data_IF_440860832689
#
_entry.id   IF_440860832689
#
_cell.length_a   1.000
_cell.length_b   1.000
_cell.length_c   1.000
_cell.angle_alpha   90.00
_cell.angle_beta   90.00
_cell.angle_gamma   90.00
#
_symmetry.space_group_name_H-M   'P 1'
#
loop_
_entity.id
_entity.type
_entity.pdbx_description
1 polymer ?
#
# COMPACT_ATOMS: atom_id res chain seq x y z
N UNK A 1 -15.29 -14.72 -5.20
CA UNK A 1 -16.25 -13.87 -4.31
C UNK A 1 -17.86 -14.23 -5.01
N UNK A 2 -17.95 -13.12 -5.84
CA UNK A 2 -20.04 -13.04 -6.12
C UNK A 2 -19.99 -14.30 -7.00
N UNK A 3 -19.53 -14.82 -7.84
CA UNK A 3 -19.48 -16.61 -8.65
C UNK A 3 -20.02 -17.43 -8.18
N UNK A 4 -18.84 -17.66 -6.67
CA UNK A 4 -18.67 -19.07 -5.78
C UNK A 4 -19.64 -19.01 -4.90
N UNK A 5 -20.59 -17.38 -4.65
CA UNK A 5 -21.56 -17.97 -3.61
C UNK A 5 -22.65 -17.50 -4.43
N UNK A 6 -22.50 -17.82 -5.64
CA UNK A 6 -23.75 -17.37 -6.22
C UNK A 6 -24.99 -16.49 -6.24
N UNK A 7 -24.31 -15.49 -6.18
CA UNK A 7 -24.95 -14.27 -5.60
C UNK A 7 -24.79 -12.89 -6.63
N UNK A 8 -25.84 -12.26 -7.27
CA UNK A 8 -25.23 -10.99 -8.13
C UNK A 8 -24.25 -10.17 -7.39
N UNK A 9 -23.49 -9.81 -8.15
CA UNK A 9 -22.52 -8.56 -7.98
C UNK A 9 -23.26 -7.74 -7.20
N UNK A 10 -24.13 -6.83 -7.12
CA UNK A 10 -25.61 -5.95 -7.05
C UNK A 10 -25.28 -6.01 -5.36
N UNK A 11 -25.82 -7.35 -5.64
CA UNK A 11 -26.22 -7.85 -4.15
C UNK A 11 -25.23 -8.30 -2.71
N UNK A 12 -24.20 -8.37 -3.27
CA UNK A 12 -23.06 -8.70 -2.95
C UNK A 12 -22.24 -7.53 -2.24
N UNK A 13 -22.67 -6.71 -3.03
CA UNK A 13 -21.63 -4.91 -2.61
C UNK A 13 -22.79 -4.54 -1.82
N UNK A 14 -24.15 -4.84 -1.99
CA UNK A 14 -24.93 -4.12 -1.33
C UNK A 14 -24.88 -4.69 0.76
N UNK A 15 -24.91 -6.18 0.36
CA UNK A 15 -24.77 -7.10 1.77
C UNK A 15 -23.60 -6.32 2.12
N UNK A 16 -21.85 -6.21 1.63
CA UNK A 16 -21.07 -5.92 2.12
C UNK A 16 -20.59 -4.30 2.42
N UNK A 17 -21.24 -3.54 1.85
CA UNK A 17 -21.72 -2.20 2.42
C UNK A 17 -23.08 -1.42 3.45
N UNK A 18 -24.04 -2.29 3.03
CA UNK A 18 -24.97 -1.82 4.07
C UNK A 18 -25.30 -2.96 5.33
N UNK A 19 -25.27 -4.18 5.33
CA UNK A 19 -25.47 -5.14 6.40
C UNK A 19 -24.19 -5.41 6.81
N UNK A 20 -22.91 -6.01 6.53
CA UNK A 20 -21.72 -5.95 6.87
C UNK A 20 -21.07 -4.70 7.16
N UNK A 21 -21.05 -3.54 6.89
CA UNK A 21 -20.60 -2.32 7.17
C UNK A 21 -19.78 -2.29 6.75
N UNK A 22 -18.86 -3.00 6.25
CA UNK A 22 -17.47 -3.13 5.44
C UNK A 22 -17.14 -2.37 4.02
N UNK A 23 -15.14 -2.73 4.66
CA UNK A 23 -14.89 -0.93 3.42
C UNK A 23 -13.47 -2.26 2.87
N UNK A 24 -13.51 -2.03 1.85
CA UNK A 24 -12.06 -2.69 0.83
C UNK A 24 -10.83 -1.83 0.93
N UNK A 25 -10.20 -2.90 1.64
CA UNK A 25 -8.42 -2.13 1.80
C UNK A 25 -7.54 -2.81 0.89
N UNK A 26 -6.85 -2.54 0.26
CA UNK A 26 -5.58 -3.15 -0.34
C UNK A 26 -4.67 -3.54 0.39
N UNK A 27 -3.82 -4.47 0.43
CA UNK A 27 -2.93 -5.25 0.92
C UNK A 27 -1.69 -4.24 0.65
N UNK A 28 -0.67 -3.10 1.11
CA UNK A 28 0.52 -2.75 0.95
C UNK A 28 1.52 -3.58 1.08
N UNK A 29 2.26 -4.68 0.36
CA UNK A 29 3.67 -4.84 1.09
C UNK A 29 4.54 -3.96 1.04
N UNK A 30 5.70 -3.80 2.26
CA UNK A 30 6.37 -2.61 2.81
C UNK A 30 7.53 -3.07 3.38
N UNK A 31 8.52 -2.53 2.80
CA UNK A 31 9.84 -3.06 3.60
C UNK A 31 9.69 -2.48 5.29
N UNK A 32 9.61 -3.79 5.99
CA UNK A 32 9.57 -3.61 7.23
C UNK A 32 11.35 -2.58 7.57
N UNK A 33 10.83 -1.55 8.53
CA UNK A 33 11.83 -0.99 9.19
C UNK A 33 12.27 -0.60 10.42
N UNK A 34 13.62 -1.17 10.96
CA UNK A 34 13.68 -1.06 12.05
C UNK A 34 13.99 -0.26 12.56
N UNK A 35 13.69 0.64 14.32
CA UNK A 35 14.35 1.37 14.72
C UNK A 35 15.40 2.35 14.33
N UNK A 36 16.50 1.59 14.20
CA UNK A 36 17.63 2.42 13.70
C UNK A 36 17.76 2.57 12.09
N UNK A 37 16.72 1.74 11.19
CA UNK A 37 16.40 2.32 10.13
C UNK A 37 15.79 3.74 9.52
N UNK A 38 14.60 3.73 10.54
CA UNK A 38 13.63 4.82 10.56
C UNK A 38 14.42 5.95 11.03
N UNK A 39 15.55 6.12 12.03
CA UNK A 39 16.09 6.92 12.93
C UNK A 39 17.03 7.63 11.31
N UNK A 40 17.92 6.56 11.04
CA UNK A 40 19.03 7.25 9.68
C UNK A 40 18.20 7.51 8.99
N UNK A 41 16.98 7.16 8.29
CA UNK A 41 16.06 7.95 7.34
C UNK A 41 15.64 9.54 7.33
N UNK A 42 15.25 9.25 9.34
CA UNK A 42 14.64 11.03 9.32
C UNK A 42 15.95 12.06 9.48
N UNK A 43 17.12 11.46 9.93
CA UNK A 43 18.36 12.51 10.00
C UNK A 43 18.31 13.03 8.49
N UNK A 44 18.40 11.69 7.43
CA UNK A 44 18.63 11.72 5.79
C UNK A 44 17.62 12.73 5.43
N UNK A 45 16.68 12.35 5.47
CA UNK A 45 15.15 13.40 4.73
C UNK A 45 15.66 15.07 5.43
N UNK A 46 15.84 14.93 6.54
CA UNK A 46 15.96 16.79 7.43
C UNK A 46 17.59 17.15 5.96
N UNK A 47 18.67 16.32 6.31
CA UNK A 47 19.48 17.29 5.88
C UNK A 47 19.27 17.52 4.33
N UNK A 48 18.74 16.12 4.09
CA UNK A 48 18.24 16.46 2.17
C UNK A 48 17.39 17.78 1.78
N UNK A 49 16.35 17.96 2.66
CA UNK A 49 15.47 19.10 2.91
C UNK A 49 16.56 20.44 2.94
N UNK A 50 16.89 20.37 3.90
CA UNK A 50 17.88 21.41 4.13
C UNK A 50 18.99 22.21 3.09
N UNK A 51 19.97 20.39 2.49
CA UNK A 51 20.51 20.67 1.26
C UNK A 51 19.90 21.31 -0.59
N UNK A 52 18.60 21.00 -0.47
CA UNK A 52 17.61 21.24 -1.25
C UNK A 52 17.02 22.22 -1.22
N UNK A 53 16.90 23.33 -0.15
CA UNK A 53 16.47 24.20 -0.27
C UNK A 53 17.22 25.36 -0.38
N UNK A 54 18.88 25.04 0.04
CA UNK A 54 19.74 26.11 -0.66
C UNK A 54 20.53 25.57 -2.25
N UNK A 55 20.52 24.42 -2.69
CA UNK A 55 20.86 24.68 -4.02
C UNK A 55 19.82 24.02 -4.65
N UNK A 56 18.85 24.30 -4.53
CA UNK A 56 17.70 23.78 -5.76
C UNK A 56 17.43 22.35 -6.10
N UNK A 57 16.68 21.61 -6.91
CA UNK A 57 16.51 20.45 -7.32
C UNK A 57 17.18 20.49 -8.24
N UNK A 58 17.38 21.13 -9.55
CA UNK A 58 18.13 21.68 -10.95
C UNK A 58 19.51 20.95 -11.06
N UNK A 59 20.14 21.30 -9.96
CA UNK A 59 21.22 20.35 -9.78
C UNK A 59 21.54 18.80 -9.28
N UNK A 60 20.63 18.02 -8.89
CA UNK A 60 20.63 16.50 -8.79
C UNK A 60 19.89 16.03 -9.78
N UNK A 61 20.99 14.85 -10.03
CA UNK A 61 20.90 14.08 -10.92
C UNK A 61 20.00 12.68 -10.45
N UNK A 62 19.17 12.03 -10.63
CA UNK A 62 18.94 10.99 -9.78
C UNK A 62 18.71 9.96 -11.00
N UNK A 63 19.97 9.14 -10.72
CA UNK A 63 19.64 7.37 -11.33
C UNK A 63 19.61 6.32 -10.64
N UNK A 64 18.84 5.70 -11.16
CA UNK A 64 18.29 4.18 -10.46
C UNK A 64 18.23 3.25 -11.89
N UNK A 65 18.25 1.86 -11.61
CA UNK A 65 18.48 0.42 -12.78
C UNK A 65 17.27 0.32 -11.93
N UNK A 66 16.36 -0.43 -13.32
CA UNK A 66 14.94 -0.78 -13.25
C UNK A 66 15.07 -1.93 -14.35
N UNK A 67 14.47 -3.15 -13.92
CA UNK A 67 14.24 -4.11 -14.27
C UNK A 67 12.71 -4.32 -15.07
N UNK A 68 12.72 -4.58 -16.79
CA UNK A 68 11.68 -4.57 -17.31
C UNK A 68 11.04 -5.75 -17.46
N UNK A 69 10.04 -6.10 -17.00
CA UNK A 69 9.37 -7.45 -17.29
C UNK A 69 8.29 -7.93 -18.56
N UNK A 70 8.45 -8.69 -19.30
CA UNK A 70 7.74 -8.62 -20.85
C UNK A 70 6.27 -9.49 -20.10
N UNK A 71 6.18 -9.92 -18.88
CA UNK A 71 4.88 -10.76 -18.24
C UNK A 71 4.17 -10.08 -18.11
N UNK A 72 2.85 -10.17 -18.15
CA UNK A 72 1.35 -9.45 -18.00
C UNK A 72 1.55 -8.85 -16.24
N UNK A 73 1.29 -7.89 -15.80
CA UNK A 73 1.58 -7.79 -14.19
C UNK A 73 0.24 -8.51 -13.81
N UNK A 74 0.51 -8.69 -12.19
CA UNK A 74 -0.71 -9.59 -11.71
C UNK A 74 -1.66 -8.52 -11.33
N UNK A 75 -2.99 -8.47 -11.36
CA UNK A 75 -4.48 -7.47 -11.20
C UNK A 75 -4.46 -7.54 -9.68
N UNK A 76 -3.86 -6.74 -9.06
CA UNK A 76 -3.53 -6.46 -7.68
C UNK A 76 -4.98 -6.08 -6.91
N UNK A 77 -6.31 -5.77 -8.17
CA UNK A 77 -7.66 -5.76 -7.21
C UNK A 77 -8.17 -6.81 -6.70
N UNK A 78 -7.51 -8.01 -7.29
CA UNK A 78 -7.78 -9.14 -6.31
C UNK A 78 -7.44 -9.42 -5.79
N UNK A 79 -6.65 -9.06 -4.98
CA UNK A 79 -5.96 -9.20 -3.67
C UNK A 79 -6.62 -8.40 -2.14
N UNK A 80 -7.78 -7.44 -2.44
CA UNK A 80 -8.42 -6.85 -1.51
C UNK A 80 -9.26 -7.62 -0.16
N UNK A 81 -8.51 -6.84 0.70
CA UNK A 81 -9.30 -7.16 1.98
C UNK A 81 -10.41 -6.53 2.75
N UNK A 82 -11.68 -7.26 2.38
CA UNK A 82 -12.95 -6.74 3.70
C UNK A 82 -12.92 -6.69 4.76
N UNK A 83 -12.88 -5.49 5.54
CA UNK A 83 -12.76 -5.30 6.99
C UNK A 83 -13.50 -4.37 7.04
N UNK A 84 -13.86 -3.68 8.15
CA UNK A 84 -14.71 -3.13 8.79
C UNK A 84 -13.67 -1.30 9.26
N UNK A 85 -12.13 -2.03 9.95
CA UNK A 85 -11.39 -1.00 10.26
C UNK A 85 -9.84 -1.42 9.27
N UNK A 86 -9.44 -0.09 9.17
CA UNK A 86 -7.66 -0.61 9.02
C UNK A 86 -7.02 -1.14 9.87
N UNK A 87 -7.13 -0.78 11.59
CA UNK A 87 -6.48 -1.03 12.59
C UNK A 87 -6.74 -2.70 12.69
N UNK A 88 -7.60 -3.11 12.48
CA UNK A 88 -8.47 -4.82 12.70
C UNK A 88 -7.39 -5.37 11.39
N UNK A 89 -7.10 -4.83 10.22
CA UNK A 89 -6.34 -5.63 9.66
C UNK A 89 -4.86 -5.64 10.23
N UNK A 90 -4.00 -4.43 10.38
CA UNK A 90 -2.80 -4.54 10.97
C UNK A 90 -2.55 -5.90 12.08
N UNK A 91 -3.59 -6.42 12.97
CA UNK A 91 -3.33 -6.93 13.41
C UNK A 91 -3.53 -8.49 13.55
N UNK A 92 -4.23 -8.54 12.47
CA UNK A 92 -4.61 -10.02 12.02
C UNK A 92 -3.35 -10.61 11.22
N UNK A 93 -2.26 -9.63 10.84
CA UNK A 93 -1.03 -10.17 10.02
C UNK A 93 0.45 -10.63 10.94
N UNK A 94 0.03 -10.16 11.96
CA UNK A 94 0.49 -10.22 13.47
C UNK A 94 0.46 -11.65 13.97
N UNK A 95 -0.30 -12.25 13.57
CA UNK A 95 -0.01 -13.73 14.07
C UNK A 95 0.29 -14.64 13.35
#
# INVERSE_FOLDING_TARGET
>A
MAAELKVSRSSLQRIVKRDLVLSSFTKLKVHYLSKVMKEKRLKRSKGLIDRLAIQGLDHVLFSDEKLFTIEKAHNQQNDRILSSTASTILRSTDM
#
